data_IF_732207107552
#
_entry.id   IF_732207107552
#
_cell.length_a   1.000
_cell.length_b   1.000
_cell.length_c   1.000
_cell.angle_alpha   90.00
_cell.angle_beta   90.00
_cell.angle_gamma   90.00
#
_symmetry.space_group_name_H-M   'P 1'
#
loop_
_entity.id
_entity.type
_entity.pdbx_description
1 polymer ?
#
# COMPACT_ATOMS: atom_id res chain seq x y z
N UNK A 1 -18.16 9.04 48.39
CA UNK A 1 -18.44 9.33 46.78
C UNK A 1 -17.38 10.56 46.44
N UNK A 2 -16.47 10.44 45.85
CA UNK A 2 -15.90 9.79 44.20
C UNK A 2 -14.99 9.11 43.91
N UNK A 3 -14.71 8.24 43.00
CA UNK A 3 -13.65 7.34 42.66
C UNK A 3 -13.64 7.74 41.22
N UNK A 4 -12.08 8.65 40.98
CA UNK A 4 -12.33 9.21 39.59
C UNK A 4 -11.03 7.89 39.07
N UNK A 5 -11.39 7.98 38.29
CA UNK A 5 -11.17 6.29 37.32
C UNK A 5 -9.46 7.18 36.34
N UNK A 6 -8.58 6.32 37.22
CA UNK A 6 -7.25 5.96 35.99
C UNK A 6 -7.93 5.68 34.53
N UNK A 7 -6.71 6.22 34.10
CA UNK A 7 -6.70 5.30 32.50
C UNK A 7 -5.68 3.88 32.32
N UNK A 8 -5.87 2.91 31.85
CA UNK A 8 -4.91 2.24 32.09
C UNK A 8 -3.63 1.87 31.23
N UNK A 9 -2.41 1.15 31.50
CA UNK A 9 -1.15 1.28 30.91
C UNK A 9 -1.05 0.45 29.25
N UNK A 10 -0.65 0.90 28.37
CA UNK A 10 -0.37 0.27 27.15
C UNK A 10 0.09 -0.82 27.28
N UNK A 11 -0.88 -2.07 27.00
CA UNK A 11 0.01 -3.33 26.65
C UNK A 11 1.20 -3.75 25.63
N UNK A 12 2.24 -3.53 26.07
CA UNK A 12 3.89 -4.41 25.61
C UNK A 12 3.61 -5.92 25.18
N UNK A 13 3.00 -6.00 23.77
CA UNK A 13 3.25 -6.96 23.12
C UNK A 13 4.60 -7.96 23.07
N UNK A 14 5.34 -9.14 23.42
CA UNK A 14 6.41 -9.28 22.75
C UNK A 14 6.13 -10.24 21.51
N UNK A 15 7.13 -10.53 20.61
CA UNK A 15 6.98 -10.65 19.27
C UNK A 15 8.03 -12.02 19.57
N UNK A 16 7.82 -13.52 19.07
CA UNK A 16 8.88 -14.26 18.92
C UNK A 16 10.11 -14.06 18.25
N UNK A 17 11.18 -14.23 18.79
CA UNK A 17 12.60 -14.72 18.37
C UNK A 17 12.86 -15.90 17.92
N UNK A 18 12.80 -15.96 16.69
CA UNK A 18 13.32 -17.67 16.46
C UNK A 18 14.68 -17.70 15.85
N UNK A 19 15.17 -18.44 16.92
CA UNK A 19 16.76 -18.68 17.26
C UNK A 19 17.26 -19.34 16.07
N UNK A 20 17.89 -18.94 15.39
CA UNK A 20 18.40 -20.06 14.44
C UNK A 20 20.08 -20.81 15.14
N UNK A 21 20.19 -21.87 15.06
CA UNK A 21 21.23 -22.46 16.19
C UNK A 21 22.39 -23.02 15.07
N UNK A 22 23.03 -22.64 14.71
CA UNK A 22 24.20 -23.55 13.95
C UNK A 22 25.37 -23.38 14.92
N UNK A 23 25.60 -25.01 14.98
CA UNK A 23 26.54 -25.77 15.63
C UNK A 23 27.90 -25.82 15.09
N UNK A 24 28.83 -25.78 16.05
CA UNK A 24 30.11 -25.46 15.56
C UNK A 24 30.71 -26.39 17.15
N UNK A 25 31.00 -27.61 17.19
CA UNK A 25 31.93 -28.53 17.75
C UNK A 25 33.24 -27.86 17.20
N UNK A 26 34.27 -27.71 18.40
CA UNK A 26 36.03 -27.90 18.63
C UNK A 26 35.85 -27.93 19.91
N UNK A 27 36.32 -28.83 20.64
CA UNK A 27 37.18 -29.50 21.90
C UNK A 27 38.38 -28.40 21.93
N UNK A 28 38.95 -28.10 23.30
CA UNK A 28 40.32 -28.06 23.90
C UNK A 28 40.41 -27.88 25.07
N UNK A 29 41.28 -28.54 25.78
CA UNK A 29 41.09 -28.03 27.29
C UNK A 29 42.48 -26.92 27.30
N UNK A 30 42.52 -25.93 28.25
CA UNK A 30 43.56 -25.65 28.95
C UNK A 30 43.59 -24.01 30.15
N UNK A 31 44.01 -24.17 30.80
CA UNK A 31 43.81 -23.53 32.02
C UNK A 31 45.56 -22.80 32.17
N UNK A 32 44.84 -21.70 32.07
CA UNK A 32 45.89 -20.50 32.18
C UNK A 32 45.20 -19.09 32.49
N UNK A 33 46.00 -18.03 33.30
CA UNK A 33 45.12 -16.72 33.75
C UNK A 33 44.80 -15.71 32.64
N UNK A 34 44.28 -14.58 32.70
CA UNK A 34 44.74 -13.35 32.72
C UNK A 34 43.44 -12.80 31.92
N UNK A 35 43.23 -11.26 32.51
CA UNK A 35 42.44 -10.25 32.35
C UNK A 35 40.73 -9.93 32.01
N UNK A 36 39.84 -9.70 32.60
CA UNK A 36 38.86 -8.97 32.59
C UNK A 36 38.81 -7.70 31.53
N UNK A 37 38.69 -8.13 30.47
CA UNK A 37 38.58 -7.16 28.98
C UNK A 37 37.09 -6.27 29.51
N UNK A 38 36.99 -4.97 29.02
CA UNK A 38 36.11 -4.29 29.22
C UNK A 38 35.14 -4.56 27.77
N UNK A 39 33.66 -4.98 28.53
CA UNK A 39 32.43 -4.75 27.35
C UNK A 39 32.33 -4.13 26.69
N UNK A 40 32.33 -4.17 25.44
CA UNK A 40 32.57 -4.01 24.15
C UNK A 40 30.76 -4.22 24.44
N UNK A 41 30.11 -2.62 24.86
CA UNK A 41 28.77 -2.15 24.22
C UNK A 41 28.65 -2.28 22.68
N UNK A 42 28.10 -3.72 22.13
CA UNK A 42 28.00 -3.03 20.13
C UNK A 42 26.77 -2.59 20.69
N UNK A 43 26.76 -1.12 20.90
CA UNK A 43 25.76 -0.09 20.56
C UNK A 43 25.53 -0.57 19.06
N UNK A 44 24.57 -1.64 18.79
CA UNK A 44 23.66 -1.99 17.67
C UNK A 44 22.51 -1.29 17.92
N UNK A 45 23.06 0.14 17.43
CA UNK A 45 21.93 0.92 17.53
C UNK A 45 21.41 0.40 15.90
N UNK A 46 20.43 -0.32 15.62
CA UNK A 46 19.64 -0.82 15.08
C UNK A 46 18.85 0.61 14.27
N UNK A 47 19.82 1.02 13.11
CA UNK A 47 19.02 2.53 12.15
C UNK A 47 18.00 1.51 11.37
N UNK A 48 17.27 1.69 12.08
CA UNK A 48 15.81 1.45 11.56
C UNK A 48 15.58 2.13 9.78
N UNK A 49 16.37 1.62 9.00
CA UNK A 49 16.37 2.02 8.01
C UNK A 49 14.91 2.30 7.09
N UNK A 50 14.50 2.87 7.22
CA UNK A 50 13.20 3.31 6.29
C UNK A 50 13.21 2.80 5.21
N UNK A 51 12.76 1.52 4.44
CA UNK A 51 13.01 0.86 3.34
C UNK A 51 11.46 2.41 2.41
N UNK A 52 12.04 2.53 1.76
CA UNK A 52 10.83 3.94 0.85
C UNK A 52 11.11 3.64 -1.11
N UNK A 53 9.85 2.87 -1.41
CA UNK A 53 9.93 2.77 -2.89
C UNK A 53 10.05 4.30 -3.09
N UNK A 54 11.36 4.64 -4.45
CA UNK A 54 11.79 6.07 -4.75
C UNK A 54 11.58 5.31 -6.54
N UNK A 55 11.00 6.93 -7.25
CA UNK A 55 10.84 6.40 -9.16
C UNK A 55 12.16 6.17 -9.62
N UNK A 56 12.20 5.52 -10.19
CA UNK A 56 13.63 5.63 -11.50
C UNK A 56 13.94 6.43 -12.33
N UNK A 57 12.36 6.63 -12.63
CA UNK A 57 12.53 7.35 -13.80
C UNK A 57 11.81 8.56 -13.04
N UNK A 58 11.66 9.62 -14.48
CA UNK A 58 10.45 10.73 -14.25
C UNK A 58 8.95 10.02 -14.41
N UNK A 59 8.04 10.61 -14.09
CA UNK A 59 6.91 10.31 -13.95
C UNK A 59 6.06 11.41 -14.09
N UNK A 60 5.24 11.48 -15.16
CA UNK A 60 4.49 12.91 -15.16
C UNK A 60 3.13 12.22 -14.68
N UNK A 61 2.29 13.80 -14.29
CA UNK A 61 1.22 13.81 -13.80
C UNK A 61 0.19 13.16 -15.05
N UNK A 62 -0.43 11.98 -14.16
CA UNK A 62 -1.50 10.93 -15.53
C UNK A 62 -1.35 9.63 -15.61
N UNK A 63 0.52 9.49 -15.77
CA UNK A 63 0.81 7.81 -15.86
C UNK A 63 0.79 7.14 -14.91
N UNK A 64 0.18 6.07 -15.41
CA UNK A 64 0.36 4.77 -14.61
C UNK A 64 1.48 4.60 -14.32
N UNK A 65 1.91 4.53 -12.78
CA UNK A 65 2.61 3.99 -11.89
C UNK A 65 3.22 2.42 -11.81
N UNK A 66 3.90 2.28 -12.42
CA UNK A 66 4.45 0.21 -12.69
C UNK A 66 5.42 0.10 -11.49
N UNK A 67 5.35 -1.03 -11.06
CA UNK A 67 6.11 -1.49 -10.33
C UNK A 67 7.76 -1.62 -10.69
N UNK A 68 7.71 -1.76 -11.86
CA UNK A 68 9.36 -1.61 -12.36
C UNK A 68 10.02 -0.42 -13.02
N UNK A 69 8.99 0.81 -12.16
CA UNK A 69 9.39 2.01 -11.95
C UNK A 69 9.53 2.47 -10.86
N UNK A 70 9.52 1.61 -10.11
CA UNK A 70 10.09 1.90 -8.23
C UNK A 70 10.98 1.23 -7.95
N UNK A 71 12.06 1.60 -7.13
CA UNK A 71 13.43 0.60 -6.55
C UNK A 71 12.48 1.34 -5.40
N UNK A 72 13.04 0.67 -4.01
CA UNK A 72 13.44 0.29 -2.60
C UNK A 72 14.77 0.79 -2.61
N UNK A 73 14.52 2.13 -1.74
CA UNK A 73 15.91 2.98 -0.98
C UNK A 73 15.87 2.83 0.50
N UNK A 74 16.91 2.73 1.03
CA UNK A 74 16.85 2.91 2.20
C UNK A 74 17.16 3.92 2.73
N UNK A 75 16.12 5.11 3.13
CA UNK A 75 16.45 6.03 4.20
C UNK A 75 17.10 5.92 5.57
N UNK A 76 17.76 6.83 6.05
CA UNK A 76 17.93 6.94 7.45
C UNK A 76 16.78 6.78 8.40
N UNK A 77 16.45 6.28 9.62
CA UNK A 77 15.54 6.81 10.67
C UNK A 77 15.04 8.26 10.78
N UNK A 78 15.96 8.96 10.75
CA UNK A 78 15.77 10.54 10.94
C UNK A 78 15.55 11.49 9.71
N UNK A 79 15.04 10.40 8.36
CA UNK A 79 14.34 10.88 7.29
C UNK A 79 13.05 11.32 8.11
N UNK A 80 12.51 12.68 7.74
CA UNK A 80 11.77 13.57 8.12
C UNK A 80 11.19 13.87 6.32
N UNK A 81 10.08 13.44 6.00
CA UNK A 81 9.65 13.64 4.86
C UNK A 81 8.52 14.62 5.71
N UNK A 82 8.22 15.91 3.92
CA UNK A 82 7.39 16.79 4.51
C UNK A 82 6.23 16.52 4.47
N UNK A 83 5.95 15.00 3.73
CA UNK A 83 4.18 15.08 4.11
C UNK A 83 4.37 13.19 4.12
N UNK A 84 3.05 12.27 4.71
CA UNK A 84 2.81 10.90 4.60
C UNK A 84 3.85 10.38 3.08
N UNK A 85 4.48 9.12 3.35
CA UNK A 85 5.11 9.07 2.12
C UNK A 85 4.66 6.94 2.31
N UNK A 86 4.87 6.48 0.96
CA UNK A 86 4.38 5.78 0.75
C UNK A 86 5.28 4.62 1.13
N UNK A 87 5.23 3.68 2.13
CA UNK A 87 6.65 2.93 2.39
C UNK A 87 6.49 0.96 1.40
N UNK A 88 5.57 1.07 1.05
CA UNK A 88 5.46 -0.36 -0.12
C UNK A 88 5.07 0.16 -1.33
N UNK A 89 6.16 -0.60 -1.91
CA UNK A 89 5.68 0.02 -3.63
C UNK A 89 4.66 -1.03 -4.45
N UNK A 90 4.20 -2.08 -3.74
CA UNK A 90 2.77 -2.79 -3.95
C UNK A 90 1.40 -1.23 -4.31
N UNK A 91 1.11 -0.99 -2.95
CA UNK A 91 0.58 0.26 -2.46
C UNK A 91 0.87 1.25 -3.58
N UNK A 92 1.93 1.64 -4.76
CA UNK A 92 1.83 2.80 -5.09
C UNK A 92 1.87 1.91 -6.65
N UNK A 93 2.05 0.81 -6.79
CA UNK A 93 1.88 -0.21 -8.29
C UNK A 93 0.41 0.12 -8.52
N UNK A 94 0.30 0.41 -9.93
CA UNK A 94 -0.83 0.08 -10.67
C UNK A 94 -1.90 1.30 -10.37
N UNK A 95 -1.59 2.42 -9.26
CA UNK A 95 -2.43 4.22 -9.25
C UNK A 95 -1.37 4.80 -10.50
N UNK A 96 -2.40 5.99 -10.64
CA UNK A 96 -1.61 7.45 -11.67
C UNK A 96 -0.79 7.95 -10.49
N UNK A 97 -0.39 8.63 -11.10
CA UNK A 97 0.66 10.44 -11.00
C UNK A 97 -0.79 10.81 -11.00
N UNK A 98 -0.58 11.84 -9.38
CA UNK A 98 -1.18 13.26 -9.73
C UNK A 98 0.12 14.38 -10.36
N UNK A 99 1.00 14.42 -9.59
CA UNK A 99 1.87 15.45 -9.95
C UNK A 99 3.32 15.08 -10.80
N UNK A 100 3.91 15.55 -10.92
CA UNK A 100 5.06 15.07 -11.55
C UNK A 100 6.38 13.96 -10.21
N UNK A 101 6.40 13.16 -10.79
CA UNK A 101 7.64 12.06 -9.57
C UNK A 101 9.16 12.19 -10.07
N UNK A 102 9.80 12.92 -9.39
CA UNK A 102 11.40 13.19 -9.55
C UNK A 102 11.99 11.26 -9.32
N UNK A 103 12.95 11.24 -10.26
CA UNK A 103 13.71 10.07 -9.65
C UNK A 103 14.30 10.58 -8.12
N UNK A 104 14.56 8.88 -7.42
CA UNK A 104 15.18 9.38 -6.38
C UNK A 104 14.69 9.35 -5.05
N UNK A 105 13.45 10.50 -5.13
CA UNK A 105 12.37 11.26 -4.26
C UNK A 105 11.84 10.16 -3.93
N UNK A 106 11.35 9.83 -2.79
CA UNK A 106 10.31 8.64 -1.92
C UNK A 106 8.81 9.74 -2.38
N UNK A 107 8.35 8.80 -2.86
CA UNK A 107 6.75 9.12 -3.46
C UNK A 107 5.73 9.33 -2.37
N UNK A 108 4.84 10.87 -2.22
CA UNK A 108 4.31 11.26 -1.17
C UNK A 108 3.01 10.57 -1.78
N UNK A 109 2.05 10.19 -0.76
CA UNK A 109 0.53 9.32 -0.61
C UNK A 109 -0.12 10.46 -1.27
N UNK A 110 0.35 12.02 -0.95
CA UNK A 110 -0.57 12.74 -1.93
C UNK A 110 -0.60 12.98 -3.52
N UNK A 111 0.76 12.31 -3.84
CA UNK A 111 1.28 12.23 -5.61
C UNK A 111 0.61 11.56 -5.91
N UNK A 112 -0.22 10.53 -5.56
CA UNK A 112 -1.02 9.54 -6.13
C UNK A 112 -2.59 9.24 -5.93
N UNK A 113 -3.00 9.18 -7.10
CA UNK A 113 -4.63 8.61 -7.24
C UNK A 113 -4.56 7.03 -7.17
N UNK A 114 -6.37 7.01 -6.87
CA UNK A 114 -6.36 5.28 -8.04
C UNK A 114 -6.40 5.24 -8.88
N UNK A 115 -6.36 4.55 -10.44
CA UNK A 115 -6.74 4.83 -11.67
C UNK A 115 -8.15 4.74 -11.80
N UNK A 116 -8.33 5.80 -12.76
CA UNK A 116 -9.73 5.50 -13.22
C UNK A 116 -9.73 4.30 -14.38
N UNK A 117 -10.64 3.31 -13.82
CA UNK A 117 -11.04 2.14 -14.96
C UNK A 117 -12.02 2.54 -15.68
N UNK A 118 -13.06 3.40 -15.17
CA UNK A 118 -14.47 3.80 -15.90
C UNK A 118 -14.31 5.24 -15.52
N UNK A 119 -14.46 6.15 -17.33
CA UNK A 119 -14.25 7.41 -17.65
C UNK A 119 -16.11 7.46 -17.88
N UNK A 120 -16.60 8.93 -17.49
CA UNK A 120 -17.69 9.55 -17.79
C UNK A 120 -17.72 9.50 -19.58
N UNK A 121 -19.24 8.96 -19.73
CA UNK A 121 -19.83 9.15 -20.85
C UNK A 121 -18.97 8.01 -21.95
N UNK A 122 -18.01 6.87 -21.73
CA UNK A 122 -17.21 6.10 -22.22
C UNK A 122 -18.29 5.21 -21.91
N UNK A 123 -18.45 4.30 -23.15
CA UNK A 123 -18.85 3.17 -23.23
C UNK A 123 -18.69 2.06 -22.88
N UNK A 124 -19.36 1.28 -21.54
CA UNK A 124 -19.28 0.58 -20.35
C UNK A 124 -19.89 -0.65 -20.31
N UNK A 125 -19.27 -1.89 -20.50
CA UNK A 125 -20.40 -3.09 -19.87
C UNK A 125 -20.65 -3.05 -18.62
N UNK A 126 -21.86 -3.24 -18.42
CA UNK A 126 -22.59 -3.07 -16.71
C UNK A 126 -22.93 -4.95 -17.23
N UNK A 127 -23.02 -4.96 -16.02
CA UNK A 127 -23.14 -6.71 -15.78
C UNK A 127 -24.21 -6.59 -14.01
N UNK A 128 -25.52 -7.10 -14.32
CA UNK A 128 -26.17 -7.43 -13.23
C UNK A 128 -26.50 -8.96 -12.68
N UNK A 129 -26.20 -8.85 -11.94
CA UNK A 129 -26.08 -10.50 -11.10
C UNK A 129 -27.22 -10.71 -9.80
N UNK A 130 -28.38 -11.43 -10.47
CA UNK A 130 -29.41 -11.97 -8.77
C UNK A 130 -29.38 -13.20 -9.41
N UNK A 131 -29.45 -13.91 -8.16
CA UNK A 131 -30.31 -14.90 -7.77
C UNK A 131 -29.56 -16.05 -9.46
N UNK A 132 -28.42 -16.42 -9.80
CA UNK A 132 -27.84 -17.00 -10.86
C UNK A 132 -28.38 -16.20 -12.46
N UNK A 133 -29.33 -14.90 -12.72
CA UNK A 133 -29.42 -14.81 -13.47
C UNK A 133 -28.30 -13.61 -13.58
N UNK A 134 -27.57 -13.53 -14.90
CA UNK A 134 -26.12 -12.35 -15.39
C UNK A 134 -27.34 -11.79 -16.62
N UNK A 135 -27.38 -10.45 -16.81
CA UNK A 135 -27.29 -10.02 -17.93
C UNK A 135 -26.10 -8.73 -17.95
N UNK A 136 -25.81 -8.61 -19.10
CA UNK A 136 -24.85 -8.01 -20.16
C UNK A 136 -25.78 -7.08 -20.66
N UNK A 137 -25.61 -5.33 -19.85
CA UNK A 137 -25.87 -4.44 -21.38
C UNK A 137 -24.90 -3.42 -21.18
N UNK A 138 -24.41 -2.36 -22.30
CA UNK A 138 -23.70 -1.31 -22.62
C UNK A 138 -24.61 0.48 -21.74
N UNK A 139 -23.30 0.59 -20.88
CA UNK A 139 -23.93 1.88 -20.23
C UNK A 139 -22.86 3.09 -20.46
N UNK A 140 -23.43 3.96 -20.11
CA UNK A 140 -22.72 5.53 -20.45
C UNK A 140 -22.65 5.92 -19.20
N UNK A 141 -21.08 5.92 -18.66
CA UNK A 141 -20.58 6.65 -16.88
C UNK A 141 -21.71 7.99 -16.90
N UNK A 142 -22.01 8.44 -16.00
CA UNK A 142 -22.18 9.89 -15.74
C UNK A 142 -21.23 10.22 -14.56
N UNK A 143 -20.36 9.73 -14.30
CA UNK A 143 -19.07 10.39 -13.57
C UNK A 143 -17.94 9.30 -14.02
N UNK A 144 -16.79 9.82 -13.65
CA UNK A 144 -15.36 8.47 -13.38
C UNK A 144 -15.90 7.94 -12.41
N UNK A 145 -15.06 6.55 -12.20
CA UNK A 145 -14.79 5.41 -11.36
C UNK A 145 -13.48 4.98 -10.96
N UNK A 146 -12.91 4.70 -9.96
CA UNK A 146 -11.94 3.72 -9.82
C UNK A 146 -12.69 2.57 -9.46
N UNK A 147 -11.76 1.23 -8.88
CA UNK A 147 -11.88 0.36 -8.84
C UNK A 147 -12.96 0.29 -7.53
N UNK A 148 -13.94 -0.43 -6.90
CA UNK A 148 -14.17 -0.82 -6.06
C UNK A 148 -15.62 0.97 -5.81
N UNK A 149 -15.39 1.53 -6.41
CA UNK A 149 -16.01 2.99 -6.63
C UNK A 149 -17.88 2.56 -7.27
N UNK A 150 -18.68 3.16 -6.30
CA UNK A 150 -19.73 3.01 -6.83
C UNK A 150 -20.63 4.18 -7.77
N UNK A 151 -20.82 3.86 -8.86
CA UNK A 151 -21.08 5.58 -9.92
C UNK A 151 -22.33 5.49 -10.27
N UNK A 152 -22.66 6.00 -11.29
CA UNK A 152 -24.04 6.11 -12.11
C UNK A 152 -23.82 5.93 -13.01
N UNK A 153 -24.35 5.12 -13.53
CA UNK A 153 -24.63 5.20 -15.13
C UNK A 153 -25.71 5.02 -15.86
N UNK A 154 -25.95 5.66 -16.92
CA UNK A 154 -27.24 5.39 -18.14
C UNK A 154 -27.04 4.43 -18.69
N UNK A 155 -28.24 3.41 -18.97
CA UNK A 155 -28.38 2.78 -19.89
C UNK A 155 -28.68 2.93 -21.03
N UNK A 156 -27.65 2.77 -21.99
CA UNK A 156 -27.89 3.23 -23.22
C UNK A 156 -28.78 2.96 -24.28
N UNK A 157 -29.65 1.41 -24.02
CA UNK A 157 -31.11 1.22 -24.47
C UNK A 157 -32.12 1.43 -24.23
N UNK A 158 -32.32 1.67 -22.74
CA UNK A 158 -33.57 1.69 -21.65
C UNK A 158 -33.44 3.50 -21.22
N UNK A 159 -32.32 4.05 -21.11
CA UNK A 159 -32.30 5.46 -20.91
C UNK A 159 -32.09 5.66 -19.17
N UNK A 160 -32.43 4.50 -17.95
CA UNK A 160 -32.61 4.55 -17.42
C UNK A 160 -30.97 4.52 -16.49
N UNK A 161 -31.34 5.81 -15.34
CA UNK A 161 -29.86 5.37 -14.53
C UNK A 161 -30.42 4.78 -13.42
N UNK A 162 -29.27 3.73 -13.19
CA UNK A 162 -28.73 2.75 -12.44
C UNK A 162 -27.45 2.68 -11.74
N UNK A 163 -27.03 2.51 -10.29
CA UNK A 163 -26.16 2.52 -9.54
C UNK A 163 -25.39 1.11 -9.94
N UNK A 164 -24.42 1.52 -9.86
CA UNK A 164 -23.41 0.11 -9.55
C UNK A 164 -22.06 0.50 -9.17
N UNK A 165 -20.97 -0.57 -9.18
CA UNK A 165 -19.53 -0.73 -8.40
C UNK A 165 -18.55 -1.44 -9.96
N UNK A 166 -17.53 -0.44 -10.12
CA UNK A 166 -16.86 -0.67 -10.92
C UNK A 166 -16.11 -2.02 -10.13
N UNK A 167 -15.65 -2.79 -11.24
CA UNK A 167 -14.75 -4.19 -11.21
C UNK A 167 -13.51 -3.88 -11.43
N UNK A 168 -12.82 -4.74 -11.12
CA UNK A 168 -10.92 -4.72 -11.59
C UNK A 168 -10.88 -4.67 -13.09
N UNK A 169 -11.71 -5.49 -13.38
CA UNK A 169 -12.03 -5.48 -15.06
C UNK A 169 -12.55 -4.35 -15.98
N UNK A 170 -12.58 -3.39 -15.22
CA UNK A 170 -13.22 -2.23 -16.14
C UNK A 170 -14.51 -2.33 -16.58
N UNK A 171 -15.67 -2.80 -15.66
CA UNK A 171 -16.71 -3.94 -15.87
C UNK A 171 -17.64 -2.83 -14.68
N UNK A 172 -18.62 -2.77 -14.40
CA UNK A 172 -19.78 -2.35 -13.89
C UNK A 172 -20.85 -3.14 -13.17
N UNK A 173 -20.34 -3.49 -12.04
CA UNK A 173 -21.34 -4.56 -11.67
C UNK A 173 -22.40 -3.89 -10.87
N UNK A 174 -23.88 -4.14 -11.10
CA UNK A 174 -24.94 -3.46 -10.79
C UNK A 174 -25.78 -4.94 -9.66
N UNK A 175 -25.77 -4.58 -8.83
CA UNK A 175 -26.56 -5.46 -7.72
C UNK A 175 -27.90 -4.47 -6.98
N UNK A 176 -28.85 -4.94 -7.00
CA UNK A 176 -30.09 -4.85 -6.32
C UNK A 176 -29.60 -5.13 -4.59
N UNK A 177 -29.48 -3.96 -3.76
CA UNK A 177 -29.34 -3.98 -2.55
C UNK A 177 -30.86 -3.73 -1.52
#
# INVERSE_FOLDING_TARGET
MTAVSSPPPSARFPMPRKTFVRGLVLAALAAGPVQAAPAQVIDGAASTELMLPVPTVTIYPGDTIKDSMLRMQAYPATYRARTAVIDASAAIAGRVARRMLLPGEPVPVNAVDDPRLVSRGAPTQMIFEENGLVITAVGSPLQNGGLGETIRVRNTDTNRIVLGTVTADGRIRIGAQ
#
